data_IF_228578482579
#
_entry.id   IF_228578482579
#
_cell.length_a   1.000
_cell.length_b   1.000
_cell.length_c   1.000
_cell.angle_alpha   90.00
_cell.angle_beta   90.00
_cell.angle_gamma   90.00
#
_symmetry.space_group_name_H-M   'P 1'
#
loop_
_entity.id
_entity.type
_entity.pdbx_description
1 polymer ?
#
# COMPACT_ATOMS: atom_id res chain seq x y z
N UNK A 1 16.58 -25.35 -63.40
CA UNK A 1 15.87 -25.47 -61.97
C UNK A 1 16.93 -24.69 -60.91
N UNK A 2 15.69 -23.88 -60.96
CA UNK A 2 16.09 -22.76 -59.63
C UNK A 2 16.67 -23.45 -58.62
N UNK A 3 17.75 -23.37 -57.91
CA UNK A 3 18.22 -24.19 -56.20
C UNK A 3 17.96 -22.77 -55.23
N UNK A 4 16.83 -23.60 -54.15
CA UNK A 4 16.69 -22.51 -53.33
C UNK A 4 17.57 -23.15 -52.35
N UNK A 5 18.14 -22.21 -51.84
CA UNK A 5 19.47 -22.61 -50.58
C UNK A 5 18.82 -22.31 -49.60
N UNK A 6 18.64 -22.71 -48.31
CA UNK A 6 17.90 -22.63 -47.09
C UNK A 6 19.21 -22.16 -46.41
N UNK A 7 18.85 -20.93 -46.17
CA UNK A 7 19.19 -19.67 -45.46
C UNK A 7 19.15 -20.24 -43.90
N UNK A 8 19.69 -20.48 -42.94
CA UNK A 8 19.61 -20.75 -42.09
C UNK A 8 19.35 -19.98 -41.04
N UNK A 9 18.52 -19.70 -40.44
CA UNK A 9 18.44 -18.31 -39.27
C UNK A 9 19.36 -18.35 -38.66
N UNK A 10 20.06 -17.54 -38.11
CA UNK A 10 21.24 -17.55 -37.14
C UNK A 10 20.89 -16.56 -35.63
N UNK A 11 20.96 -16.90 -34.85
CA UNK A 11 20.87 -16.38 -33.65
C UNK A 11 21.89 -15.48 -33.54
N UNK A 12 21.92 -13.88 -33.20
CA UNK A 12 22.58 -12.95 -33.80
C UNK A 12 21.86 -12.15 -31.99
N UNK A 13 23.51 -11.65 -31.22
CA UNK A 13 23.58 -10.78 -30.49
C UNK A 13 22.51 -9.79 -30.42
N UNK A 14 21.73 -9.31 -29.52
CA UNK A 14 21.27 -7.77 -29.25
C UNK A 14 21.80 -6.77 -30.39
N UNK A 15 21.44 -5.99 -31.33
CA UNK A 15 22.12 -4.65 -32.00
C UNK A 15 22.13 -4.03 -31.10
N UNK A 16 21.63 -3.69 -29.43
CA UNK A 16 21.36 -2.51 -28.60
C UNK A 16 22.43 -3.36 -27.04
N UNK A 17 22.98 -2.41 -26.66
CA UNK A 17 23.23 -2.85 -25.36
C UNK A 17 22.33 -2.59 -24.13
N UNK A 18 21.45 -3.80 -24.04
CA UNK A 18 20.42 -3.84 -22.73
C UNK A 18 20.81 -3.45 -21.32
N UNK A 19 22.21 -3.81 -20.91
CA UNK A 19 22.79 -3.78 -19.58
C UNK A 19 22.07 -2.71 -19.09
N UNK A 20 21.80 -1.37 -19.21
CA UNK A 20 21.22 -0.53 -18.32
C UNK A 20 19.52 -0.57 -17.81
N UNK A 21 19.03 -1.37 -19.19
CA UNK A 21 17.51 -2.10 -18.60
C UNK A 21 17.49 -3.25 -17.59
N UNK A 22 18.63 -4.16 -18.38
CA UNK A 22 18.98 -5.22 -16.77
C UNK A 22 18.88 -4.50 -15.46
N UNK A 23 19.76 -3.51 -15.27
CA UNK A 23 19.97 -2.89 -13.85
C UNK A 23 18.67 -2.16 -13.52
N UNK A 24 18.27 -1.80 -14.23
CA UNK A 24 16.29 -0.74 -13.87
C UNK A 24 15.82 -1.66 -13.24
N UNK A 25 15.18 -2.67 -14.12
CA UNK A 25 14.92 -3.84 -13.80
C UNK A 25 15.46 -4.24 -12.12
N UNK A 26 16.57 -4.80 -11.72
CA UNK A 26 16.71 -5.18 -10.81
C UNK A 26 16.53 -4.20 -9.43
N UNK A 27 16.95 -3.13 -9.93
CA UNK A 27 17.05 -1.25 -9.26
C UNK A 27 15.06 -1.48 -8.61
N UNK A 28 14.67 -2.05 -9.70
CA UNK A 28 13.10 -1.32 -8.88
C UNK A 28 12.74 -2.48 -8.58
N UNK A 29 12.77 -4.07 -8.40
CA UNK A 29 12.67 -4.84 -7.60
C UNK A 29 13.29 -4.91 -6.06
N UNK A 30 14.56 -4.14 -6.21
CA UNK A 30 15.14 -4.05 -4.84
C UNK A 30 13.91 -2.93 -4.10
N UNK A 31 13.85 -1.90 -5.18
CA UNK A 31 13.34 -0.20 -4.37
C UNK A 31 11.91 -0.97 -3.91
N UNK A 32 11.11 -1.95 -4.60
CA UNK A 32 9.97 -2.53 -4.39
C UNK A 32 9.85 -3.53 -2.90
N UNK A 33 10.94 -4.59 -2.69
CA UNK A 33 11.12 -4.86 -2.05
C UNK A 33 11.52 -4.13 -0.15
N UNK A 34 12.40 -2.49 -0.49
CA UNK A 34 12.10 -1.54 0.55
C UNK A 34 11.09 -1.43 0.95
N UNK A 35 10.03 -1.31 -0.19
CA UNK A 35 8.73 -0.45 0.14
C UNK A 35 8.30 -1.30 1.22
N UNK A 36 7.74 -2.52 0.82
CA UNK A 36 6.91 -3.82 1.42
C UNK A 36 7.38 -4.03 2.78
N UNK A 37 8.91 -3.50 3.42
CA UNK A 37 9.61 -3.96 4.49
C UNK A 37 9.08 -2.80 5.21
N UNK A 38 9.43 -1.59 4.82
CA UNK A 38 9.01 -0.51 5.25
C UNK A 38 7.58 -0.63 5.92
N UNK A 39 6.63 -1.07 4.67
CA UNK A 39 5.01 -0.92 5.08
C UNK A 39 4.88 -2.07 6.16
N UNK A 40 5.84 -3.11 6.25
CA UNK A 40 5.65 -4.25 7.36
C UNK A 40 6.04 -3.55 8.66
N UNK A 41 7.34 -3.01 8.66
CA UNK A 41 7.85 -2.04 9.73
C UNK A 41 6.61 -1.42 10.59
N UNK A 42 6.02 -0.16 9.75
CA UNK A 42 5.07 0.97 10.26
C UNK A 42 4.34 0.31 10.64
N UNK A 43 3.42 -0.93 9.92
CA UNK A 43 2.11 -1.31 10.27
C UNK A 43 2.05 -2.27 11.76
N UNK A 44 3.47 -2.70 11.72
CA UNK A 44 3.88 -3.13 13.41
C UNK A 44 3.89 -2.51 14.69
N UNK A 45 4.86 -1.37 14.11
CA UNK A 45 5.04 -0.27 15.10
C UNK A 45 3.40 0.27 15.62
N UNK A 46 2.79 0.68 14.81
CA UNK A 46 1.58 1.49 14.97
C UNK A 46 0.87 0.24 15.33
N UNK A 47 0.31 -0.75 14.83
CA UNK A 47 -0.50 -1.83 15.54
C UNK A 47 0.03 -2.55 17.17
N UNK A 48 1.16 -2.18 17.58
CA UNK A 48 1.63 -2.15 18.38
C UNK A 48 1.55 -1.28 19.52
N UNK A 49 1.51 0.03 19.06
CA UNK A 49 1.47 1.03 20.07
C UNK A 49 -0.23 0.95 20.44
N UNK A 50 -1.09 1.03 19.54
CA UNK A 50 -2.71 0.50 19.73
C UNK A 50 -2.57 -0.24 20.59
N UNK A 51 -2.25 -1.65 20.55
CA UNK A 51 -2.57 -2.35 21.62
C UNK A 51 -2.20 -2.22 22.92
N UNK A 52 -0.90 -1.39 23.09
CA UNK A 52 -0.45 -0.80 24.08
C UNK A 52 -1.16 -0.33 25.43
N UNK A 53 -2.26 0.69 24.39
CA UNK A 53 -3.02 1.53 25.04
C UNK A 53 -4.06 0.60 26.05
N UNK A 54 -4.31 -0.51 25.33
CA UNK A 54 -5.31 -1.73 25.95
C UNK A 54 -6.65 -1.07 25.76
N UNK A 55 -7.06 -0.37 24.73
CA UNK A 55 -8.28 0.05 24.34
C UNK A 55 -9.66 -1.58 23.58
N UNK A 56 -10.43 -1.66 24.26
CA UNK A 56 -11.41 -2.76 24.11
C UNK A 56 -12.84 -2.07 23.48
N UNK A 57 -13.19 -2.38 22.20
CA UNK A 57 -14.31 -1.72 21.59
C UNK A 57 -15.56 -2.07 22.30
N UNK A 58 -16.61 -1.49 22.78
CA UNK A 58 -17.87 -1.51 23.56
C UNK A 58 -18.88 -2.27 22.80
N UNK A 59 -19.67 -2.49 23.80
CA UNK A 59 -20.60 -3.78 23.04
C UNK A 59 -21.74 -3.01 22.32
N UNK A 60 -21.82 -1.78 22.08
CA UNK A 60 -22.83 -1.10 21.98
C UNK A 60 -22.23 -0.48 20.35
N UNK A 61 -21.17 -0.68 20.23
CA UNK A 61 -20.09 -0.63 18.41
C UNK A 61 -21.08 -1.59 17.78
N UNK A 62 -21.10 -0.95 16.16
CA UNK A 62 -21.51 -1.75 15.06
C UNK A 62 -20.58 -2.78 14.74
N UNK A 63 -19.10 -3.10 14.90
CA UNK A 63 -18.46 -4.65 15.07
C UNK A 63 -17.55 -4.87 15.77
N UNK A 64 -16.45 -5.55 15.83
CA UNK A 64 -15.88 -6.06 16.83
C UNK A 64 -15.71 -5.83 17.89
N UNK A 65 -16.58 -5.83 18.64
CA UNK A 65 -17.40 -5.70 20.17
C UNK A 65 -16.41 -6.47 21.33
N UNK A 66 -16.08 -6.28 21.96
CA UNK A 66 -14.86 -7.22 22.61
C UNK A 66 -13.41 -7.11 22.24
N UNK A 67 -13.08 -6.85 21.59
CA UNK A 67 -12.00 -6.69 20.53
C UNK A 67 -10.83 -5.55 20.85
N UNK A 68 -9.80 -6.06 21.15
CA UNK A 68 -9.04 -5.13 21.28
C UNK A 68 -8.51 -3.99 20.22
N UNK A 69 -8.61 -2.78 20.08
CA UNK A 69 -8.03 -1.84 18.94
C UNK A 69 -6.70 -2.00 18.77
N UNK A 70 -6.16 -2.73 17.45
CA UNK A 70 -4.79 -2.93 16.91
C UNK A 70 -4.66 -2.95 15.68
N UNK A 71 -5.83 -2.57 14.83
CA UNK A 71 -5.97 -2.82 13.44
C UNK A 71 -6.74 -1.46 13.08
N UNK A 72 -6.68 -1.42 12.04
CA UNK A 72 -7.45 -0.12 11.25
C UNK A 72 -9.18 0.02 11.34
N UNK A 73 -9.23 -1.26 11.16
CA UNK A 73 -10.80 -1.17 10.87
C UNK A 73 -11.47 -1.19 12.80
N UNK A 74 -10.80 -1.82 13.73
CA UNK A 74 -10.85 -1.68 15.47
C UNK A 74 -11.20 -0.04 15.75
N UNK A 75 -9.55 0.48 15.01
CA UNK A 75 -9.34 1.86 15.52
C UNK A 75 -10.78 3.01 14.62
N UNK A 76 -10.56 2.47 13.71
CA UNK A 76 -11.75 3.22 13.10
C UNK A 76 -13.45 3.07 13.97
N UNK A 77 -13.55 1.35 14.16
CA UNK A 77 -14.83 1.81 14.76
C UNK A 77 -14.78 1.90 15.98
N UNK A 78 -13.84 2.13 16.46
CA UNK A 78 -13.53 2.60 18.15
C UNK A 78 -13.68 4.04 17.84
N UNK A 79 -13.38 5.18 16.74
CA UNK A 79 -13.45 6.50 16.58
C UNK A 79 -14.96 6.42 16.33
N UNK A 80 -15.58 5.93 15.65
CA UNK A 80 -17.34 6.30 15.40
C UNK A 80 -17.97 5.80 16.41
N UNK A 81 -17.83 5.17 17.61
CA UNK A 81 -18.29 4.69 18.85
C UNK A 81 -18.04 5.94 19.87
N UNK A 82 -16.70 6.82 19.55
CA UNK A 82 -16.65 7.62 20.76
C UNK A 82 -17.61 9.35 20.13
N UNK A 83 -17.48 9.10 18.94
CA UNK A 83 -18.78 9.92 18.50
C UNK A 83 -19.94 9.90 18.54
N UNK A 84 -20.55 9.08 18.64
CA UNK A 84 -21.76 8.34 18.88
C UNK A 84 -21.94 8.70 19.95
N UNK A 85 -21.40 8.34 21.29
CA UNK A 85 -21.02 8.73 22.77
C UNK A 85 -20.93 10.16 23.05
N UNK A 86 -20.01 10.62 22.44
CA UNK A 86 -19.60 12.33 22.59
C UNK A 86 -21.20 13.09 22.34
N UNK A 87 -21.95 12.67 20.69
CA UNK A 87 -22.88 13.31 20.57
C UNK A 87 -24.25 13.12 21.30
N UNK A 88 -24.09 11.96 22.35
CA UNK A 88 -25.61 11.47 22.99
C UNK A 88 -25.92 12.44 24.32
N UNK A 89 -23.74 12.72 24.30
CA UNK A 89 -23.61 13.59 25.71
C UNK A 89 -24.01 14.98 25.43
N UNK A 90 -24.06 15.19 24.57
CA UNK A 90 -24.13 16.88 23.86
C UNK A 90 -25.54 16.94 23.20
N UNK A 91 -26.29 16.09 23.49
CA UNK A 91 -27.58 16.67 22.78
C UNK A 91 -27.61 16.87 21.10
N UNK A 92 -26.55 16.31 20.46
CA UNK A 92 -26.55 16.44 18.89
C UNK A 92 -25.41 17.64 18.50
N UNK A 93 -24.71 18.29 19.64
CA UNK A 93 -23.91 19.49 19.62
C UNK A 93 -22.87 19.16 19.25
N UNK A 94 -22.21 19.17 18.08
CA UNK A 94 -20.84 19.48 17.93
C UNK A 94 -19.50 20.32 19.17
N UNK A 95 -18.46 20.10 19.28
CA UNK A 95 -17.75 21.49 20.36
C UNK A 95 -17.66 22.90 19.91
N UNK A 96 -17.88 22.97 18.62
CA UNK A 96 -18.23 24.43 18.47
C UNK A 96 -19.70 25.16 18.47
N UNK A 97 -20.51 24.09 18.64
CA UNK A 97 -22.16 24.47 18.84
C UNK A 97 -22.30 24.63 20.59
N UNK A 98 -21.23 24.15 21.55
CA UNK A 98 -21.77 24.10 22.46
C UNK A 98 -20.99 25.56 23.05
N UNK A 99 -21.95 26.09 24.00
CA UNK A 99 -21.14 27.54 25.12
C UNK A 99 -19.87 27.25 25.40
N UNK A 100 -19.20 28.02 25.65
CA UNK A 100 -17.77 28.28 26.54
C UNK A 100 -17.74 27.18 27.79
N UNK A 101 -19.13 27.38 28.26
CA UNK A 101 -18.73 27.41 30.17
C UNK A 101 -19.84 25.50 29.96
N UNK A 102 -20.39 25.59 29.11
CA UNK A 102 -21.01 23.63 28.87
C UNK A 102 -20.32 22.66 29.24
N UNK A 103 -21.10 21.92 30.49
CA UNK A 103 -20.37 20.94 30.94
C UNK A 103 -20.03 19.97 30.39
N UNK A 104 -20.56 19.32 29.13
CA UNK A 104 -19.67 18.60 28.37
C UNK A 104 -18.50 19.19 27.22
N UNK A 105 -18.81 20.36 27.06
CA UNK A 105 -17.36 20.67 26.04
C UNK A 105 -16.25 20.32 26.21
N UNK A 106 -15.91 19.76 27.68
CA UNK A 106 -14.89 19.24 27.77
C UNK A 106 -14.77 18.24 27.10
N UNK A 107 -15.91 17.05 27.18
CA UNK A 107 -15.97 15.70 26.91
C UNK A 107 -15.76 16.09 25.23
N UNK A 108 -16.91 17.10 24.93
CA UNK A 108 -16.85 16.63 23.24
C UNK A 108 -15.22 17.79 22.67
N UNK A 109 -14.48 18.24 23.58
CA UNK A 109 -12.91 18.41 22.98
C UNK A 109 -12.23 16.79 23.21
N UNK A 110 -12.21 16.22 23.97
CA UNK A 110 -11.49 15.00 24.21
C UNK A 110 -11.78 13.94 23.58
N UNK A 111 -13.20 13.76 23.37
CA UNK A 111 -13.74 12.74 22.05
C UNK A 111 -12.88 13.16 20.73
N UNK A 112 -12.94 14.58 20.56
CA UNK A 112 -12.54 14.85 19.38
C UNK A 112 -10.70 14.61 19.07
N UNK A 113 -10.12 14.76 20.04
CA UNK A 113 -8.90 14.72 19.75
C UNK A 113 -8.59 13.18 20.14
N UNK A 114 -9.95 12.06 20.33
CA UNK A 114 -9.29 10.46 20.50
C UNK A 114 -9.75 9.72 18.99
N UNK A 115 -10.91 11.01 18.61
CA UNK A 115 -10.85 10.20 17.58
C UNK A 115 -9.51 10.66 16.13
N UNK A 116 -9.20 12.00 16.30
CA UNK A 116 -8.27 12.85 15.63
C UNK A 116 -7.00 11.65 15.61
N UNK A 117 -6.49 11.49 16.79
CA UNK A 117 -5.11 10.19 16.95
C UNK A 117 -5.69 8.76 16.80
N UNK A 118 -6.92 8.31 16.86
CA UNK A 118 -7.29 7.12 15.95
C UNK A 118 -7.74 6.95 14.18
N UNK A 119 -7.73 8.05 13.89
CA UNK A 119 -7.90 8.17 12.45
C UNK A 119 -6.40 8.43 12.04
N UNK A 120 -5.44 9.53 12.73
CA UNK A 120 -4.35 9.43 12.39
C UNK A 120 -3.76 7.70 12.62
N UNK A 121 -3.85 7.02 13.22
CA UNK A 121 -3.46 5.72 13.10
C UNK A 121 -3.59 4.92 12.14
N UNK A 122 -5.54 5.19 11.67
CA UNK A 122 -5.90 4.04 10.50
C UNK A 122 -5.46 4.83 9.40
N UNK A 123 -5.14 5.80 9.24
CA UNK A 123 -4.05 6.80 7.57
C UNK A 123 -2.68 6.09 7.52
N UNK A 124 -2.07 5.83 8.71
CA UNK A 124 -0.92 4.96 8.72
C UNK A 124 -1.11 3.75 8.68
N UNK A 125 -1.75 3.10 8.66
CA UNK A 125 -2.65 2.07 8.41
C UNK A 125 -2.51 1.84 6.94
N UNK A 126 -2.95 2.98 6.44
CA UNK A 126 -3.78 2.94 4.83
C UNK A 126 -2.19 3.29 4.04
N UNK A 127 -1.35 4.15 4.72
CA UNK A 127 -0.27 4.54 3.95
C UNK A 127 1.03 3.26 3.94
N UNK A 128 1.02 2.42 4.89
CA UNK A 128 1.58 1.42 5.37
C UNK A 128 1.12 0.27 4.18
N UNK A 129 -0.04 -0.35 3.37
CA UNK A 129 -0.66 -0.89 3.08
C UNK A 129 -0.65 -0.24 1.47
N UNK A 130 -0.25 0.89 1.39
CA UNK A 130 -0.37 1.76 -0.21
C UNK A 130 1.33 1.57 -0.54
N UNK A 131 2.09 1.76 0.75
CA UNK A 131 3.61 1.36 -0.12
C UNK A 131 3.72 0.62 0.39
N UNK A 132 3.21 -1.03 0.56
CA UNK A 132 3.46 -2.40 -0.03
C UNK A 132 2.75 -2.61 -1.58
N UNK A 133 1.53 -2.22 -2.01
CA UNK A 133 0.83 -2.71 -2.91
C UNK A 133 1.80 -1.97 -4.08
N UNK A 134 2.43 -0.36 -3.90
CA UNK A 134 3.28 -0.10 -4.99
C UNK A 134 4.67 -0.58 -4.94
N UNK A 135 5.57 -1.13 -3.34
CA UNK A 135 6.41 -2.00 -3.78
C UNK A 135 6.18 -3.42 -4.72
N UNK A 136 5.02 -4.08 -4.18
CA UNK A 136 4.54 -5.70 -5.31
C UNK A 136 4.56 -4.98 -6.60
N UNK A 137 3.69 -3.97 -7.29
CA UNK A 137 3.81 -3.48 -8.16
C UNK A 137 5.30 -3.44 -9.12
N UNK A 138 6.27 -2.33 -8.00
CA UNK A 138 7.31 -2.24 -8.57
C UNK A 138 8.31 -3.79 -8.88
N UNK A 139 8.02 -4.48 -7.96
CA UNK A 139 8.92 -6.08 -8.50
C UNK A 139 8.52 -6.34 -9.91
N UNK A 140 6.70 -6.72 -9.91
CA UNK A 140 6.40 -6.98 -10.84
C UNK A 140 6.72 -6.15 -12.31
N UNK A 141 6.86 -4.51 -11.92
CA UNK A 141 7.37 -4.30 -13.16
C UNK A 141 9.40 -4.63 -13.55
N UNK A 142 10.00 -4.37 -12.10
CA UNK A 142 11.18 -4.43 -12.34
C UNK A 142 11.36 -6.48 -13.24
N UNK A 143 10.77 -7.21 -13.05
CA UNK A 143 10.49 -8.46 -13.51
C UNK A 143 10.22 -8.39 -14.38
N UNK A 144 8.99 -7.96 -15.21
CA UNK A 144 9.24 -8.14 -16.75
C UNK A 144 10.04 -7.13 -17.12
N UNK A 145 10.53 -5.88 -17.18
CA UNK A 145 11.45 -5.62 -17.89
C UNK A 145 12.88 -5.87 -18.15
N UNK A 146 13.52 -6.39 -16.43
CA UNK A 146 14.79 -7.69 -16.55
C UNK A 146 14.44 -8.53 -17.68
N UNK A 147 13.26 -9.13 -17.17
CA UNK A 147 12.51 -10.89 -18.34
C UNK A 147 12.90 -10.04 -20.27
N UNK A 148 12.49 -9.13 -20.22
CA UNK A 148 12.06 -8.59 -21.61
C UNK A 148 13.80 -7.92 -21.97
N UNK A 149 14.30 -7.47 -20.92
CA UNK A 149 15.58 -7.35 -21.87
C UNK A 149 17.12 -8.44 -21.45
N UNK A 150 17.02 -9.66 -21.27
CA UNK A 150 17.17 -10.45 -21.08
C UNK A 150 17.20 -11.63 -22.30
N UNK A 151 15.97 -11.33 -23.24
CA UNK A 151 15.39 -12.28 -24.42
C UNK A 151 16.41 -12.33 -25.74
N UNK A 152 16.71 -13.65 -25.93
CA UNK A 152 17.52 -14.18 -26.76
C UNK A 152 16.56 -13.26 -27.93
N UNK A 153 17.49 -12.21 -29.10
CA UNK A 153 16.80 -11.54 -30.08
C UNK A 153 17.47 -12.95 -31.28
N UNK A 154 16.51 -13.22 -32.41
CA UNK A 154 16.60 -14.26 -33.36
C UNK A 154 16.76 -13.24 -34.69
N UNK A 155 17.42 -13.68 -35.66
CA UNK A 155 17.55 -12.79 -36.36
C UNK A 155 17.18 -13.41 -37.74
N UNK A 156 16.17 -13.64 -38.00
CA UNK A 156 15.55 -14.07 -39.54
C UNK A 156 16.03 -13.54 -40.94
N UNK A 157 16.96 -14.49 -41.67
CA UNK A 157 17.12 -14.02 -42.94
C UNK A 157 16.24 -14.37 -43.77
N UNK A 158 15.72 -13.48 -44.60
CA UNK A 158 15.01 -14.24 -45.69
C UNK A 158 15.85 -14.43 -46.82
N UNK A 159 16.02 -15.24 -47.70
CA UNK A 159 16.71 -15.93 -48.75
C UNK A 159 16.52 -14.91 -49.94
N UNK A 160 17.49 -14.40 -50.25
CA UNK A 160 17.07 -13.34 -51.71
C UNK A 160 17.28 -13.95 -53.10
N UNK A 161 16.34 -14.00 -53.65
CA UNK A 161 16.70 -14.89 -54.90
C UNK A 161 17.02 -14.11 -55.99
N UNK A 162 18.35 -14.60 -56.21
CA UNK A 162 19.45 -14.17 -57.10
C UNK A 162 18.52 -14.70 -58.59
N UNK A 163 18.47 -13.14 -59.55
CA UNK A 163 18.08 -13.77 -60.85
C UNK A 163 19.12 -13.50 -61.48
#
# INVERSE_FOLDING_TARGET
>A
MSHTTPTADTVEAPVRRTGLVKILGILGMLGGVVLIVGGIVVWSIVSGQLRAENITVPDDAAAFQGQTVAGPFTAYVQADIIQHHALDASGGKTYAELDKDDPVRATMMNASFLRASLFTSVVSFGVAAFAMGVGILSIIFGFAVHRLASAPVVVRRTAVTSG
#
